data_IF_355276599571
#
_entry.id   IF_355276599571
#
_cell.length_a   1.000
_cell.length_b   1.000
_cell.length_c   1.000
_cell.angle_alpha   90.00
_cell.angle_beta   90.00
_cell.angle_gamma   90.00
#
_symmetry.space_group_name_H-M   'P 1'
#
loop_
_entity.id
_entity.type
_entity.pdbx_description
1 polymer ?
#
# COMPACT_ATOMS: atom_id res chain seq x y z
N UNK A 1 -13.07 4.92 8.73
CA UNK A 1 -13.40 3.46 7.72
C UNK A 1 -12.12 2.18 8.36
N UNK A 2 -12.21 1.26 8.14
CA UNK A 2 -11.61 0.31 7.91
C UNK A 2 -9.64 0.36 7.35
N UNK A 3 -9.55 1.31 6.49
CA UNK A 3 -8.85 1.26 5.39
C UNK A 3 -7.75 2.70 5.67
N UNK A 4 -8.76 3.60 6.59
CA UNK A 4 -8.22 5.01 7.28
C UNK A 4 -6.97 4.29 8.63
N UNK A 5 -8.09 3.31 9.38
CA UNK A 5 -7.28 3.04 10.07
C UNK A 5 -6.30 2.39 10.20
N UNK A 6 -6.12 1.11 8.99
CA UNK A 6 -4.96 0.36 8.90
C UNK A 6 -3.80 1.28 8.05
N UNK A 7 -4.15 2.37 7.07
CA UNK A 7 -3.43 3.63 6.68
C UNK A 7 -2.35 4.01 7.30
N UNK A 8 -3.29 4.50 8.87
CA UNK A 8 -2.89 5.52 9.81
C UNK A 8 -1.42 4.56 10.73
N UNK A 9 -1.86 3.28 11.29
CA UNK A 9 -1.16 2.42 12.33
C UNK A 9 -0.33 1.95 11.10
N UNK A 10 0.17 1.83 9.82
CA UNK A 10 1.08 1.50 8.67
C UNK A 10 2.35 2.94 8.91
N UNK A 11 1.04 3.86 8.51
CA UNK A 11 2.12 5.25 8.09
C UNK A 11 2.94 5.43 9.55
N UNK A 12 2.40 5.49 10.80
CA UNK A 12 2.84 5.58 11.84
C UNK A 12 4.08 4.89 12.26
N UNK A 13 3.84 3.61 11.82
CA UNK A 13 4.91 2.25 12.08
C UNK A 13 5.91 2.80 11.06
N UNK A 14 6.24 3.35 9.80
CA UNK A 14 6.81 3.15 9.00
C UNK A 14 7.25 4.74 9.11
N UNK A 15 6.56 5.62 9.49
CA UNK A 15 7.41 7.01 10.09
C UNK A 15 8.53 6.94 11.07
N UNK A 16 7.83 6.26 12.15
CA UNK A 16 8.77 5.64 13.34
C UNK A 16 9.97 5.02 12.80
N UNK A 17 10.00 4.24 12.05
CA UNK A 17 11.29 3.04 11.27
C UNK A 17 11.92 4.08 10.58
N UNK A 18 11.35 4.87 10.26
CA UNK A 18 12.01 5.80 9.07
C UNK A 18 13.15 6.80 10.02
N UNK A 19 12.74 7.74 10.98
CA UNK A 19 13.16 8.03 11.71
C UNK A 19 14.16 7.55 13.20
N UNK A 20 14.03 6.67 13.53
CA UNK A 20 14.56 5.43 14.05
C UNK A 20 15.69 4.87 13.35
N UNK A 21 15.77 4.64 11.94
CA UNK A 21 16.74 3.94 11.35
C UNK A 21 16.90 4.36 10.11
N UNK A 22 16.18 5.67 9.85
CA UNK A 22 16.59 5.64 8.32
C UNK A 22 15.87 4.80 6.86
N UNK A 23 16.03 5.50 6.01
CA UNK A 23 15.09 4.64 4.95
C UNK A 23 15.70 3.32 4.87
N UNK A 24 17.03 2.81 4.60
CA UNK A 24 17.46 1.76 5.07
C UNK A 24 16.68 0.81 6.14
N UNK A 25 17.06 1.31 7.53
CA UNK A 25 16.32 0.19 8.16
C UNK A 25 14.57 0.32 8.18
N UNK A 26 13.85 1.50 7.54
CA UNK A 26 12.72 1.17 7.45
C UNK A 26 12.56 0.01 6.39
N UNK A 27 13.31 0.00 5.48
CA UNK A 27 13.13 -1.23 4.42
C UNK A 27 12.96 -2.75 4.69
N UNK A 28 14.18 -2.77 5.65
CA UNK A 28 14.35 -3.67 6.61
C UNK A 28 13.39 -4.39 7.54
N UNK A 29 12.42 -3.55 8.13
CA UNK A 29 11.18 -3.33 9.28
C UNK A 29 10.01 -3.69 8.28
N UNK A 30 9.74 -3.29 7.28
CA UNK A 30 8.73 -3.79 6.11
C UNK A 30 9.52 -5.06 5.68
N UNK A 31 10.19 -5.37 5.21
CA UNK A 31 10.65 -7.09 4.76
C UNK A 31 10.27 -7.95 6.18
N UNK A 32 10.67 -7.49 7.06
CA UNK A 32 10.41 -8.65 8.21
C UNK A 32 9.20 -8.32 8.89
N UNK A 33 8.48 -7.38 8.88
CA UNK A 33 7.23 -7.04 10.41
C UNK A 33 5.94 -6.66 8.94
N UNK A 34 5.68 -6.35 8.06
CA UNK A 34 4.66 -5.63 6.89
C UNK A 34 3.57 -6.62 7.38
N UNK A 35 3.96 -8.02 7.07
CA UNK A 35 2.93 -9.17 7.10
C UNK A 35 2.24 -8.97 8.32
N UNK A 36 3.10 -9.23 9.32
CA UNK A 36 2.78 -8.98 10.88
C UNK A 36 1.53 -8.10 11.13
N UNK A 37 2.04 -6.75 10.66
CA UNK A 37 1.08 -5.56 10.59
C UNK A 37 -0.14 -5.55 10.50
N UNK A 38 -0.51 -5.89 8.88
CA UNK A 38 -2.11 -6.20 8.92
C UNK A 38 -2.44 -7.13 9.38
N UNK A 39 -1.81 -8.26 10.07
CA UNK A 39 -2.46 -9.14 10.04
C UNK A 39 -3.41 -9.04 11.87
N UNK A 40 -2.47 -8.12 12.53
CA UNK A 40 -3.06 -7.48 13.81
C UNK A 40 -4.10 -6.51 13.92
N UNK A 41 -4.30 -5.91 12.73
CA UNK A 41 -5.55 -4.59 12.62
C UNK A 41 -6.81 -6.05 11.95
N UNK A 42 -6.59 -6.53 11.22
CA UNK A 42 -7.51 -7.61 10.84
C UNK A 42 -7.51 -8.08 11.72
N UNK A 43 -6.98 -8.74 12.82
CA UNK A 43 -7.99 -9.69 13.90
C UNK A 43 -8.09 -9.14 15.14
N UNK A 44 -8.62 -7.54 15.44
CA UNK A 44 -8.84 -6.67 15.76
C UNK A 44 -10.50 -6.25 15.70
N UNK A 45 -10.65 -6.28 14.26
CA UNK A 45 -11.69 -5.54 13.50
C UNK A 45 -12.58 -6.76 12.66
N UNK A 46 -11.72 -8.14 12.88
CA UNK A 46 -12.64 -9.31 12.29
C UNK A 46 -12.85 -8.90 10.61
N UNK A 47 -11.88 -8.16 9.95
CA UNK A 47 -11.83 -7.76 8.76
C UNK A 47 -10.62 -8.15 8.18
N UNK A 48 -10.56 -8.57 7.24
CA UNK A 48 -9.41 -8.68 5.85
C UNK A 48 -8.87 -8.00 5.24
N UNK A 49 -7.65 -7.46 5.99
CA UNK A 49 -7.49 -6.46 5.26
C UNK A 49 -5.52 -6.29 4.43
N UNK A 50 -5.65 -6.32 2.65
CA UNK A 50 -4.79 -6.50 1.95
C UNK A 50 -4.23 -4.99 1.59
N UNK A 51 -2.94 -4.87 1.18
CA UNK A 51 -2.28 -4.01 0.20
C UNK A 51 -2.31 -4.87 -1.11
N UNK A 52 -3.11 -4.12 -2.17
CA UNK A 52 -2.72 -4.81 -3.68
C UNK A 52 -2.03 -3.93 -4.68
N UNK A 53 -1.04 -4.98 -5.74
CA UNK A 53 -0.81 -3.39 -6.56
C UNK A 53 -0.37 -4.33 -7.93
N UNK A 54 -0.79 -3.22 -8.96
CA UNK A 54 0.10 -3.86 -10.26
C UNK A 54 1.47 -3.75 -10.48
N UNK A 55 2.08 -3.03 -9.53
CA UNK A 55 3.64 -3.11 -9.78
C UNK A 55 4.07 -3.05 -8.17
N UNK A 56 4.34 -4.59 -7.52
CA UNK A 56 4.07 -5.09 -6.37
C UNK A 56 5.60 -4.68 -5.77
N UNK A 57 6.00 -4.77 -5.01
CA UNK A 57 7.71 -4.64 -4.19
C UNK A 57 7.38 -5.87 -3.95
N UNK A 58 6.79 -6.65 -2.78
CA UNK A 58 6.28 -8.29 -2.34
C UNK A 58 5.84 -8.31 -3.57
N UNK A 59 5.97 -9.82 -4.13
CA UNK A 59 5.14 -10.51 -5.42
C UNK A 59 4.21 -11.10 -4.65
N UNK A 60 3.60 -11.12 -3.06
CA UNK A 60 2.89 -11.65 -2.94
C UNK A 60 1.54 -10.44 -2.69
N UNK A 61 1.59 -9.23 -2.74
CA UNK A 61 0.90 -8.33 -2.92
C UNK A 61 0.45 -8.11 -4.33
N UNK A 62 0.23 -8.60 -5.26
CA UNK A 62 0.26 -8.96 -6.83
C UNK A 62 -1.60 -8.59 -6.86
N UNK A 63 -1.99 -7.26 -7.55
CA UNK A 63 -3.14 -7.64 -7.70
C UNK A 63 -4.06 -8.47 -8.84
N UNK A 64 -4.88 -9.16 -8.06
CA UNK A 64 -5.99 -9.59 -8.95
C UNK A 64 -6.97 -8.91 -10.33
N UNK A 65 -6.86 -10.18 -11.35
CA UNK A 65 -7.88 -9.03 -12.13
C UNK A 65 -9.08 -7.83 -11.70
N UNK A 66 -9.86 -8.38 -10.57
CA UNK A 66 -10.69 -7.39 -10.53
C UNK A 66 -10.26 -6.01 -10.10
N UNK A 67 -9.13 -6.29 -8.84
CA UNK A 67 -8.53 -5.33 -8.41
C UNK A 67 -7.88 -4.43 -9.07
N UNK A 68 -7.13 -5.27 -10.33
CA UNK A 68 -6.30 -3.87 -11.60
C UNK A 68 -7.61 -3.47 -12.69
N UNK A 69 -8.40 -3.76 -12.33
CA UNK A 69 -9.45 -2.53 -13.40
C UNK A 69 -9.55 -1.54 -11.87
N UNK A 70 -9.94 -1.71 -10.72
CA UNK A 70 -10.10 -0.67 -9.73
C UNK A 70 -9.03 0.06 -9.74
N UNK A 71 -7.87 -0.17 -9.71
CA UNK A 71 -6.41 0.65 -9.79
C UNK A 71 -6.58 1.41 -11.17
N UNK A 72 -6.44 0.56 -12.18
CA UNK A 72 -6.66 1.37 -13.42
C UNK A 72 -8.03 2.37 -13.43
N UNK A 73 -8.97 2.40 -12.99
CA UNK A 73 -9.88 3.19 -12.66
C UNK A 73 -9.62 4.68 -11.26
N UNK A 74 -8.86 4.03 -10.51
CA UNK A 74 -8.07 5.28 -9.57
C UNK A 74 -7.12 6.14 -10.74
N UNK A 75 -6.53 5.43 -11.23
CA UNK A 75 -5.16 6.13 -12.22
C UNK A 75 -5.89 7.00 -13.16
N UNK A 76 -6.99 6.99 -13.53
CA UNK A 76 -7.20 7.56 -14.70
C UNK A 76 -8.15 9.15 -13.79
N UNK A 77 -8.60 8.82 -13.26
CA UNK A 77 -9.42 9.32 -12.21
C UNK A 77 -8.27 11.01 -11.49
N UNK A 78 -7.09 10.65 -11.18
CA UNK A 78 -6.71 10.94 -10.48
C UNK A 78 -5.56 11.91 -11.62
N UNK A 79 -5.02 10.74 -12.67
CA UNK A 79 -4.59 11.78 -14.11
C UNK A 79 -5.47 12.61 -14.49
N UNK A 80 -6.81 12.91 -14.77
CA UNK A 80 -8.12 13.91 -15.10
C UNK A 80 -8.13 14.92 -13.93
N UNK A 81 -7.22 14.66 -12.76
CA UNK A 81 -7.08 15.69 -11.37
C UNK A 81 -8.31 15.80 -10.74
N UNK A 82 -9.11 14.65 -10.70
CA UNK A 82 -10.52 14.18 -10.44
C UNK A 82 -10.64 13.65 -8.61
N UNK A 83 -10.97 13.89 -7.82
CA UNK A 83 -11.07 13.45 -6.09
C UNK A 83 -11.46 11.82 -6.25
N UNK A 84 -10.84 11.01 -5.56
CA UNK A 84 -10.96 9.40 -5.91
C UNK A 84 -11.90 9.32 -4.56
N UNK A 85 -12.81 8.35 -5.25
CA UNK A 85 -13.86 8.07 -3.82
C UNK A 85 -14.01 6.91 -3.34
N UNK A 86 -13.95 5.98 -2.38
CA UNK A 86 -13.95 4.53 -2.70
C UNK A 86 -14.83 3.85 -2.88
N UNK A 87 -14.79 2.39 -3.56
CA UNK A 87 -15.34 1.92 -4.23
C UNK A 87 -15.42 0.64 -2.61
N UNK A 88 -17.13 0.76 -2.95
CA UNK A 88 -17.82 -0.79 -2.26
C UNK A 88 -18.99 -1.72 -2.64
N UNK A 89 -18.93 -2.75 -2.44
CA UNK A 89 -19.51 -3.40 -3.01
C UNK A 89 -19.91 -4.70 -1.57
N UNK A 90 -21.21 -4.77 -1.50
CA UNK A 90 -21.27 -5.72 -0.72
C UNK A 90 -22.21 -7.54 -1.73
N UNK A 91 -21.56 -8.53 -1.14
CA UNK A 91 -21.78 -9.71 -2.14
C UNK A 91 -21.84 -10.50 -0.68
N UNK A 92 -22.72 -11.15 -1.18
CA UNK A 92 -23.38 -12.49 0.25
C UNK A 92 -23.00 -12.05 1.76
N UNK A 93 -23.40 -10.72 2.06
CA UNK A 93 -23.29 -10.08 3.11
C UNK A 93 -22.01 -9.79 3.72
N UNK A 94 -21.41 -9.53 2.86
CA UNK A 94 -19.79 -9.59 3.04
C UNK A 94 -18.92 -7.89 2.00
N UNK A 95 -19.30 -6.64 3.11
CA UNK A 95 -18.62 -5.67 2.05
C UNK A 95 -17.21 -5.29 1.87
N UNK A 96 -17.25 -5.66 0.90
CA UNK A 96 -15.97 -5.23 0.08
C UNK A 96 -15.51 -3.89 -0.48
N UNK A 97 -14.68 -3.47 0.03
CA UNK A 97 -13.98 -1.97 0.30
C UNK A 97 -12.33 -1.51 -0.68
N UNK A 98 -12.84 -0.71 -1.39
CA UNK A 98 -10.72 -0.31 -2.18
C UNK A 98 -11.22 1.39 -1.82
N UNK A 99 -9.67 1.50 -1.77
CA UNK A 99 -9.63 2.72 -1.76
C UNK A 99 -7.96 2.58 -2.24
N UNK A 100 -7.51 3.94 -3.08
CA UNK A 100 -6.27 4.11 -3.80
C UNK A 100 -5.24 4.64 -2.29
N UNK A 101 -3.55 3.64 -2.83
CA UNK A 101 -2.89 4.65 -1.78
C UNK A 101 -1.96 5.30 -3.06
N UNK A 102 -1.89 6.72 -2.60
CA UNK A 102 -1.53 7.34 -3.80
C UNK A 102 0.12 8.19 -2.92
N UNK A 103 1.03 8.50 -3.91
CA UNK A 103 2.23 8.70 -3.47
C UNK A 103 2.26 10.32 -2.31
N UNK A 104 3.01 10.38 -2.46
CA UNK A 104 3.55 11.80 -1.92
C UNK A 104 4.97 11.84 -1.52
N UNK A 105 5.60 12.99 -1.65
CA UNK A 105 7.17 13.77 -1.61
C UNK A 105 8.12 12.19 -0.54
N UNK A 106 7.57 11.96 0.80
CA UNK A 106 7.92 10.80 1.51
C UNK A 106 8.33 9.90 1.25
N UNK A 107 7.23 9.28 0.72
CA UNK A 107 6.94 7.42 -0.69
C UNK A 107 8.34 7.16 -1.56
N UNK A 108 8.31 8.85 -2.41
CA UNK A 108 9.30 8.48 -3.45
C UNK A 108 11.15 8.56 -3.21
N UNK A 109 11.40 8.57 -1.73
CA UNK A 109 12.74 7.88 -1.22
C UNK A 109 13.05 6.97 -1.29
N UNK A 110 11.77 5.31 -1.41
CA UNK A 110 11.30 4.44 -1.82
C UNK A 110 11.16 3.81 -3.19
N UNK A 111 10.10 4.25 -3.50
CA UNK A 111 9.33 4.16 -4.53
C UNK A 111 9.30 5.53 -6.16
N UNK A 112 9.92 6.20 -5.65
CA UNK A 112 10.79 7.33 -6.50
C UNK A 112 11.57 7.21 -7.90
N UNK A 113 12.25 7.50 -9.00
CA UNK A 113 12.99 7.98 -9.90
C UNK A 113 14.26 7.34 -9.63
N UNK A 114 14.37 5.90 -9.58
CA UNK A 114 16.29 5.39 -9.17
C UNK A 114 17.19 6.30 -9.30
N UNK A 115 18.24 6.65 -8.61
CA UNK A 115 19.35 7.36 -8.77
C UNK A 115 19.16 8.81 -8.42
N UNK A 116 17.99 9.47 -8.54
CA UNK A 116 17.38 10.79 -8.21
C UNK A 116 16.56 10.90 -6.96
N UNK A 117 16.01 10.06 -6.94
CA UNK A 117 15.01 10.12 -5.54
C UNK A 117 14.89 9.17 -4.49
N UNK A 118 15.56 8.08 -5.19
CA UNK A 118 15.61 7.20 -4.39
C UNK A 118 17.90 6.63 -4.85
N UNK A 119 18.14 7.01 -3.21
CA UNK A 119 19.63 6.77 -2.89
C UNK A 119 19.95 5.57 -3.61
N UNK A 120 21.37 5.39 -3.95
CA UNK A 120 22.20 4.31 -4.16
C UNK A 120 21.92 3.01 -2.75
N UNK A 121 22.71 3.33 -1.75
CA UNK A 121 22.24 2.52 -0.50
C UNK A 121 20.66 2.16 -0.40
N UNK A 122 19.76 2.96 -0.49
CA UNK A 122 18.36 2.29 -0.68
C UNK A 122 18.15 1.50 -2.04
N UNK A 123 18.60 1.84 -2.68
CA UNK A 123 18.09 0.80 -4.31
C UNK A 123 19.08 -0.09 -3.70
N UNK A 124 20.51 -0.53 -3.71
CA UNK A 124 20.98 -1.72 -2.65
C UNK A 124 20.24 -2.48 -2.03
N UNK A 125 19.98 -1.92 -0.90
CA UNK A 125 19.13 -2.78 0.32
C UNK A 125 17.66 -3.22 -0.91
N UNK A 126 17.22 -2.66 -1.08
CA UNK A 126 15.64 -2.75 -2.47
C UNK A 126 16.46 -3.99 -3.11
N UNK A 127 17.10 -4.06 -4.05
CA UNK A 127 17.65 -5.33 -5.16
C UNK A 127 17.64 -6.39 -3.81
N UNK A 128 18.28 -6.57 -3.10
CA UNK A 128 18.93 -7.13 -2.07
C UNK A 128 17.79 -7.66 -1.50
N UNK A 129 16.56 -7.26 -0.93
CA UNK A 129 15.54 -7.55 0.20
C UNK A 129 14.51 -8.11 -0.83
N UNK A 130 14.52 -7.40 -1.94
CA UNK A 130 13.14 -7.54 -3.25
C UNK A 130 14.15 -7.81 -4.42
N UNK A 131 14.54 -8.69 -4.80
CA UNK A 131 15.16 -8.87 -6.09
C UNK A 131 14.23 -8.68 -7.28
N UNK A 132 12.89 -8.95 -7.09
CA UNK A 132 11.90 -8.92 -8.11
C UNK A 132 11.18 -7.32 -7.90
N UNK A 133 11.42 -6.55 -7.34
CA UNK A 133 11.02 -5.25 -7.24
C UNK A 133 10.16 -4.97 -8.48
N UNK A 134 9.02 -3.93 -8.54
CA UNK A 134 8.74 -3.53 -9.23
C UNK A 134 8.19 -1.66 -8.97
N UNK A 135 7.79 -1.59 -7.81
CA UNK A 135 7.67 -0.45 -7.31
C UNK A 135 8.73 0.71 -7.14
N UNK A 136 8.95 0.76 -8.35
CA UNK A 136 10.24 2.46 -8.49
C UNK A 136 9.50 3.19 -9.56
N UNK A 137 9.75 4.47 -9.98
CA UNK A 137 9.86 4.99 -11.12
C UNK A 137 8.80 5.54 -10.93
N UNK A 138 8.08 6.13 -10.00
CA UNK A 138 6.77 6.96 -9.12
C UNK A 138 7.22 8.30 -9.36
N UNK A 139 5.99 8.99 -9.42
CA UNK A 139 6.18 10.36 -9.08
C UNK A 139 4.98 10.90 -7.79
N UNK A 140 5.00 12.09 -7.05
CA UNK A 140 3.84 12.64 -6.25
C UNK A 140 2.30 12.28 -6.85
N UNK A 141 1.21 11.87 -6.31
CA UNK A 141 0.25 11.97 -6.68
C UNK A 141 -0.06 11.06 -7.20
N UNK A 142 0.47 9.70 -7.29
CA UNK A 142 0.63 8.57 -8.03
C UNK A 142 -0.23 7.58 -7.70
N UNK A 143 -0.92 6.67 -8.09
CA UNK A 143 -1.35 5.33 -7.62
C UNK A 143 -0.66 4.42 -7.11
N UNK A 144 -0.22 3.83 -6.15
CA UNK A 144 0.93 3.21 -5.75
C UNK A 144 0.29 1.86 -5.62
N UNK A 145 -0.90 1.21 -5.19
CA UNK A 145 -1.54 0.54 -5.11
C UNK A 145 -3.35 0.78 -4.67
N UNK A 146 -3.76 -0.13 -4.36
CA UNK A 146 -5.09 -0.17 -3.18
C UNK A 146 -4.90 -0.97 -2.00
N UNK A 147 -5.78 -0.50 -0.94
CA UNK A 147 -6.56 -0.81 -0.11
C UNK A 147 -7.31 -2.16 -0.37
N UNK A 148 -7.50 -3.55 -0.46
CA UNK A 148 -8.61 -4.13 -0.54
C UNK A 148 -9.35 -4.75 0.71
N UNK A 149 -10.11 -4.52 1.50
CA UNK A 149 -10.71 -5.24 2.77
C UNK A 149 -12.17 -5.47 2.51
N UNK A 150 -12.36 -6.44 3.35
CA UNK A 150 -13.71 -7.48 3.19
C UNK A 150 -13.43 -7.47 4.46
N UNK A 151 -15.07 -7.14 5.46
CA UNK A 151 -15.86 -8.23 6.48
C UNK A 151 -17.29 -7.98 6.15
N UNK A 152 -17.92 -8.23 7.25
CA UNK A 152 -19.18 -8.61 7.40
C UNK A 152 -19.85 -7.41 7.29
N UNK A 153 -20.82 -7.67 6.80
CA UNK A 153 -22.17 -6.34 6.62
C UNK A 153 -22.69 -6.13 8.01
N UNK A 154 -22.64 -7.41 8.76
CA UNK A 154 -23.57 -7.10 9.97
C UNK A 154 -22.46 -7.22 11.47
N UNK A 155 -20.99 -6.40 11.18
CA UNK A 155 -20.08 -6.50 12.29
C UNK A 155 -20.40 -5.33 12.69
N UNK A 156 -20.42 -5.13 13.81
CA UNK A 156 -20.99 -4.18 14.92
C UNK A 156 -19.84 -2.67 14.78
N UNK A 157 -18.36 -3.26 14.18
CA UNK A 157 -17.37 -2.34 14.37
C UNK A 157 -16.96 -1.38 13.30
#
# INVERSE_FOLDING_TARGET
SYASAAKSQLGSNLMKAIQEKGTVGAIGFCHAEATQLTDSVSLMHNAVIKRVSDRPRNQNNRANSEELGYINAFKKVLASGGEVEPIVKTVNGEVHFYYPITTNAMCLQCHGTPNEQIEQTTLTTLKKLYPKDLAVGYDVNQVRGIWSITFDENDPN
#
